data_IF_164762498192
#
_entry.id   IF_164762498192
#
_cell.length_a   1.000
_cell.length_b   1.000
_cell.length_c   1.000
_cell.angle_alpha   90.00
_cell.angle_beta   90.00
_cell.angle_gamma   90.00
#
_symmetry.space_group_name_H-M   'P 1'
#
loop_
_entity.id
_entity.type
_entity.pdbx_description
1 polymer ?
#
# COMPACT_ATOMS: atom_id res chain seq x y z
N UNK A 1 1.91 22.12 6.09
CA UNK A 1 1.59 20.95 5.79
C UNK A 1 0.67 19.95 6.98
N UNK A 2 -0.30 19.09 6.30
CA UNK A 2 -1.48 18.78 6.85
C UNK A 2 -0.82 17.38 8.46
N UNK A 3 -1.66 17.92 9.76
CA UNK A 3 -1.30 17.62 10.69
C UNK A 3 -1.03 15.90 10.92
N UNK A 4 -1.54 15.66 9.71
CA UNK A 4 -1.37 13.79 9.98
C UNK A 4 0.07 13.13 9.36
N UNK A 5 0.57 14.25 8.58
CA UNK A 5 1.59 13.99 8.43
C UNK A 5 3.10 13.43 9.32
N UNK A 6 2.97 14.35 10.58
CA UNK A 6 3.58 13.73 11.67
C UNK A 6 2.99 12.84 12.52
N UNK A 7 2.12 12.12 12.41
CA UNK A 7 1.26 11.36 13.53
C UNK A 7 0.59 12.04 14.32
N UNK A 8 -0.22 11.35 15.16
CA UNK A 8 -1.10 12.28 16.43
C UNK A 8 -0.67 10.89 17.68
N UNK A 9 -0.05 11.33 18.24
CA UNK A 9 0.78 10.66 19.72
C UNK A 9 -0.68 10.29 20.42
N UNK A 10 -0.63 11.20 20.88
CA UNK A 10 -1.98 10.90 21.79
C UNK A 10 -3.19 10.29 21.31
N UNK A 11 -3.38 9.85 19.89
CA UNK A 11 -4.16 9.05 19.47
C UNK A 11 -3.56 7.75 18.46
N UNK A 12 -2.15 7.25 19.50
CA UNK A 12 -1.70 6.38 18.44
C UNK A 12 -1.63 6.32 17.32
N UNK A 13 -1.58 7.36 16.20
CA UNK A 13 -1.86 7.01 15.14
C UNK A 13 -0.15 7.68 14.49
N UNK A 14 0.56 6.69 13.83
CA UNK A 14 1.74 6.95 13.59
C UNK A 14 1.56 8.06 12.54
N UNK A 15 2.77 8.68 12.14
CA UNK A 15 3.42 9.55 11.24
C UNK A 15 2.84 8.62 9.93
N UNK A 16 2.59 9.58 8.96
CA UNK A 16 1.55 9.22 7.90
C UNK A 16 2.98 9.26 6.70
N UNK A 17 3.89 10.29 7.11
CA UNK A 17 4.97 10.72 5.92
C UNK A 17 6.51 10.92 6.37
N UNK A 18 7.34 9.96 6.48
CA UNK A 18 7.12 8.42 5.93
C UNK A 18 5.98 7.76 7.08
N UNK A 19 4.96 6.76 6.14
CA UNK A 19 4.13 5.72 6.90
C UNK A 19 5.56 4.82 6.39
N UNK A 20 5.62 4.05 7.58
CA UNK A 20 6.28 2.92 8.03
C UNK A 20 5.69 1.47 8.01
N UNK A 21 6.11 0.57 7.35
CA UNK A 21 5.53 -0.69 7.25
C UNK A 21 6.67 -1.67 7.95
N UNK A 22 6.81 -2.28 8.81
CA UNK A 22 7.89 -2.85 9.27
C UNK A 22 8.01 -4.61 8.66
N UNK A 23 7.09 -4.88 8.45
CA UNK A 23 6.88 -6.40 7.69
C UNK A 23 5.81 -6.52 6.99
N UNK A 24 5.77 -7.00 5.75
CA UNK A 24 4.55 -7.56 5.03
C UNK A 24 5.00 -9.06 4.32
N UNK A 25 4.00 -9.90 3.61
CA UNK A 25 3.92 -11.10 3.42
C UNK A 25 2.78 -10.96 2.07
N UNK A 26 3.60 -10.93 0.77
CA UNK A 26 2.67 -10.29 -0.22
C UNK A 26 2.92 -12.34 -1.05
N UNK A 27 1.63 -12.29 -1.29
CA UNK A 27 1.35 -13.85 -2.03
C UNK A 27 0.98 -13.35 -3.87
N UNK A 28 1.69 -14.02 -4.56
CA UNK A 28 2.01 -13.14 -5.91
C UNK A 28 1.31 -14.85 -6.64
N UNK A 29 0.49 -14.37 -7.15
CA UNK A 29 0.12 -15.53 -8.02
C UNK A 29 -0.63 -15.32 -9.64
N UNK A 30 -0.04 -15.79 -10.31
CA UNK A 30 -0.31 -15.35 -11.86
C UNK A 30 -0.24 -15.98 -12.87
N UNK A 31 -0.09 -16.32 -13.95
CA UNK A 31 -0.16 -17.67 -14.89
C UNK A 31 1.23 -17.84 -15.23
N UNK A 32 2.50 -17.40 -15.15
CA UNK A 32 4.30 -17.70 -15.27
C UNK A 32 5.08 -17.27 -13.86
N UNK A 33 4.12 -16.48 -13.01
CA UNK A 33 4.71 -16.94 -11.63
C UNK A 33 3.34 -17.04 -10.30
N UNK A 34 4.43 -17.83 -9.04
CA UNK A 34 3.63 -17.69 -8.15
C UNK A 34 4.40 -18.01 -7.26
N UNK A 35 4.57 -17.58 -5.65
CA UNK A 35 5.15 -17.34 -4.56
C UNK A 35 5.00 -15.97 -3.15
N UNK A 36 6.38 -16.17 -3.02
CA UNK A 36 5.58 -15.19 -1.64
C UNK A 36 6.98 -14.11 -1.79
N UNK A 37 6.47 -12.73 -1.87
CA UNK A 37 7.67 -11.90 -1.22
C UNK A 37 7.28 -11.71 -0.02
N UNK A 38 8.64 -10.90 0.73
CA UNK A 38 8.85 -11.00 2.11
C UNK A 38 9.27 -9.17 2.08
N UNK A 39 8.74 -8.25 2.70
CA UNK A 39 9.51 -6.91 2.60
C UNK A 39 9.48 -6.53 3.53
N UNK A 40 10.51 -6.05 3.96
CA UNK A 40 11.23 -5.04 5.35
C UNK A 40 11.32 -3.31 5.25
N UNK A 41 10.64 -3.00 6.27
CA UNK A 41 11.46 -1.31 6.24
C UNK A 41 11.01 -0.95 5.57
N UNK A 42 10.08 -0.60 5.03
CA UNK A 42 9.15 -0.50 4.17
C UNK A 42 8.50 1.43 4.58
N UNK A 43 9.21 2.36 3.59
CA UNK A 43 9.00 3.79 4.32
C UNK A 43 8.26 3.92 2.59
N UNK A 44 7.29 4.54 3.38
CA UNK A 44 6.59 5.07 2.09
C UNK A 44 6.43 6.70 1.79
N UNK A 45 6.42 7.41 0.89
CA UNK A 45 6.61 9.26 1.22
C UNK A 45 5.36 9.80 0.30
N UNK A 46 5.24 10.80 0.36
CA UNK A 46 4.03 11.41 -0.37
C UNK A 46 2.84 11.35 -0.21
N UNK A 47 2.77 10.70 0.96
CA UNK A 47 0.68 10.66 1.47
C UNK A 47 0.61 11.59 1.72
N UNK A 48 0.91 12.80 2.55
CA UNK A 48 1.14 14.35 2.62
C UNK A 48 0.64 15.14 2.14
N UNK A 49 1.41 14.52 0.35
CA UNK A 49 0.87 15.55 -0.62
C UNK A 49 -0.41 15.10 -1.33
N UNK A 50 -1.34 13.84 -0.90
CA UNK A 50 -2.40 13.96 -1.05
C UNK A 50 -3.82 14.82 -1.19
N UNK A 51 -4.55 15.24 -2.13
CA UNK A 51 -5.79 16.21 -2.57
C UNK A 51 -6.63 15.03 -2.54
N UNK A 52 -7.97 15.40 -2.04
CA UNK A 52 -9.06 14.50 -1.49
C UNK A 52 -10.15 15.48 -3.03
N UNK A 53 -10.47 14.76 -3.58
CA UNK A 53 -10.84 15.07 -4.96
C UNK A 53 -12.49 15.34 -4.67
N UNK A 54 -12.59 14.30 -4.32
CA UNK A 54 -14.75 14.16 -3.59
C UNK A 54 -14.47 13.27 -2.40
N UNK A 55 -15.70 13.28 -1.81
CA UNK A 55 -16.05 13.16 -0.55
C UNK A 55 -17.52 12.22 -0.45
N UNK A 56 -17.89 11.09 -0.20
CA UNK A 56 -19.27 11.15 -0.42
C UNK A 56 -19.45 9.93 1.39
N UNK A 57 -20.53 10.65 1.51
CA UNK A 57 -21.25 9.96 3.29
C UNK A 57 -22.57 9.85 3.33
N UNK A 58 -22.82 8.39 3.59
CA UNK A 58 -24.28 7.73 3.87
C UNK A 58 -24.73 7.31 5.52
N UNK A 59 -25.79 7.60 6.39
CA UNK A 59 -25.81 7.13 7.26
C UNK A 59 -27.43 6.54 7.32
N UNK A 60 -26.89 4.94 7.89
CA UNK A 60 -28.53 4.96 7.91
C UNK A 60 -28.35 3.96 9.29
N UNK A 61 -29.30 4.69 10.41
CA UNK A 61 -29.17 4.13 12.03
C UNK A 61 -27.58 4.46 12.18
N UNK A 62 -27.04 3.44 12.56
CA UNK A 62 -25.92 3.42 13.33
C UNK A 62 -24.28 3.07 12.69
N UNK A 63 -25.27 2.62 11.21
CA UNK A 63 -24.22 1.76 10.22
C UNK A 63 -23.54 3.78 9.08
N UNK A 64 -22.84 3.49 9.03
CA UNK A 64 -21.66 4.67 7.91
C UNK A 64 -21.25 3.94 6.90
N UNK A 65 -21.33 4.58 5.84
CA UNK A 65 -20.41 4.60 5.10
C UNK A 65 -19.93 5.36 4.08
N UNK A 66 -18.44 5.39 3.91
CA UNK A 66 -17.68 6.69 3.71
C UNK A 66 -17.16 6.66 2.21
N UNK A 67 -17.24 7.36 0.92
CA UNK A 67 -16.47 6.82 0.07
C UNK A 67 -15.19 8.23 -0.56
N UNK A 68 -14.21 7.93 -0.85
CA UNK A 68 -13.22 9.10 -1.13
C UNK A 68 -12.59 8.87 -2.01
N UNK A 69 -12.33 9.88 -3.14
CA UNK A 69 -11.42 9.91 -4.30
C UNK A 69 -10.55 10.89 -3.84
N UNK A 70 -9.31 10.46 -4.06
CA UNK A 70 -7.77 11.44 -3.87
C UNK A 70 -7.29 10.93 -4.63
N UNK A 71 -6.62 12.49 -5.11
CA UNK A 71 -5.66 12.69 -6.07
C UNK A 71 -4.12 12.64 -5.00
N UNK A 72 -2.97 11.56 -5.34
CA UNK A 72 -1.40 11.82 -5.20
C UNK A 72 -0.58 11.87 -6.26
N UNK A 73 -0.47 13.03 -6.25
CA UNK A 73 0.78 13.85 -7.24
C UNK A 73 1.92 12.69 -7.26
N UNK A 74 2.70 12.07 -6.67
CA UNK A 74 3.93 11.38 -6.23
C UNK A 74 4.11 10.51 -4.98
N UNK A 75 4.28 9.03 -5.30
CA UNK A 75 4.32 7.87 -3.94
C UNK A 75 5.60 7.58 -4.47
N UNK A 76 6.56 8.18 -3.51
CA UNK A 76 8.05 7.18 -3.41
C UNK A 76 8.04 5.87 -2.69
N UNK A 77 8.14 4.95 -2.35
CA UNK A 77 8.53 3.61 -1.63
C UNK A 77 9.44 2.90 -2.08
N UNK A 78 10.43 2.88 -0.43
CA UNK A 78 11.53 2.17 -0.73
C UNK A 78 11.59 1.09 0.66
N UNK A 79 12.26 -0.23 0.50
CA UNK A 79 12.67 -1.30 1.59
C UNK A 79 13.50 -2.32 1.00
N UNK A 80 13.74 -3.60 1.59
CA UNK A 80 13.97 -4.82 1.46
C UNK A 80 13.11 -5.85 1.44
N UNK A 81 13.46 -6.61 0.45
CA UNK A 81 12.55 -7.66 -0.24
C UNK A 81 13.55 -9.17 0.19
N UNK A 82 12.75 -10.09 0.06
CA UNK A 82 13.50 -11.91 0.21
C UNK A 82 11.67 -12.19 -0.66
N UNK A 83 11.93 -12.67 -1.65
CA UNK A 83 11.17 -13.83 -2.42
C UNK A 83 11.61 -14.57 -2.47
N UNK A 84 10.69 -15.91 -2.71
CA UNK A 84 10.79 -17.59 -3.00
C UNK A 84 9.58 -17.66 -4.43
N UNK A 85 10.01 -17.52 -5.06
CA UNK A 85 9.25 -17.33 -6.51
C UNK A 85 9.42 -19.05 -7.66
N UNK A 86 8.25 -19.36 -7.77
CA UNK A 86 8.74 -20.04 -9.18
C UNK A 86 8.03 -19.22 -10.27
N UNK A 87 8.83 -18.81 -10.85
CA UNK A 87 8.70 -18.31 -12.44
C UNK A 87 8.50 -19.39 -13.51
N UNK A 88 7.99 -19.71 -14.21
CA UNK A 88 7.62 -20.91 -15.26
C UNK A 88 7.88 -22.22 -14.44
N UNK A 89 9.17 -22.99 -14.90
CA UNK A 89 9.73 -23.59 -13.98
C UNK A 89 10.65 -23.54 -13.01
N UNK A 90 11.04 -22.32 -13.03
CA UNK A 90 12.29 -21.67 -12.29
C UNK A 90 12.16 -21.44 -11.32
N UNK A 91 12.64 -22.11 -10.39
CA UNK A 91 12.58 -21.60 -8.84
C UNK A 91 13.49 -20.86 -8.17
N UNK A 92 13.45 -19.83 -7.72
CA UNK A 92 14.44 -18.44 -7.58
C UNK A 92 13.85 -17.76 -6.30
N UNK A 93 15.23 -17.28 -5.27
CA UNK A 93 14.59 -16.93 -4.20
C UNK A 93 15.67 -15.11 -3.91
N UNK A 94 15.63 -14.28 -5.31
CA UNK A 94 16.31 -13.01 -4.79
C UNK A 94 15.56 -12.42 -3.36
N UNK A 95 16.55 -11.66 -2.96
CA UNK A 95 16.64 -10.38 -2.28
C UNK A 95 17.89 -9.70 -2.58
N UNK A 96 17.08 -8.54 -1.84
CA UNK A 96 18.25 -7.03 -1.96
C UNK A 96 16.88 -5.94 -1.65
N UNK A 97 17.22 -4.89 -1.74
CA UNK A 97 16.71 -3.05 -2.31
C UNK A 97 15.96 -3.29 -3.33
N UNK A 98 14.74 -2.61 -3.07
CA UNK A 98 13.37 -2.27 -3.92
C UNK A 98 13.33 -0.55 -4.13
N UNK A 99 12.97 -0.03 -4.71
CA UNK A 99 12.22 1.00 -4.85
C UNK A 99 11.24 1.23 -5.77
N UNK A 100 9.98 1.98 -5.75
CA UNK A 100 8.94 1.89 -6.55
C UNK A 100 8.69 3.51 -6.62
N UNK A 101 8.65 4.45 -7.61
CA UNK A 101 8.14 5.73 -7.97
C UNK A 101 6.94 5.48 -8.80
N UNK A 102 5.82 6.02 -8.03
CA UNK A 102 4.46 6.16 -8.80
C UNK A 102 4.15 7.37 -8.99
N UNK A 103 3.14 8.03 -9.83
CA UNK A 103 3.49 9.05 -10.29
C UNK A 103 1.54 9.38 -11.03
N UNK A 104 0.86 10.05 -10.54
CA UNK A 104 -0.35 10.51 -11.55
C UNK A 104 -1.23 9.56 -10.51
N UNK A 105 -1.30 9.08 -9.34
CA UNK A 105 -2.04 7.97 -8.56
C UNK A 105 -3.18 8.89 -8.11
N UNK A 106 -4.62 8.05 -8.66
CA UNK A 106 -6.00 8.22 -8.19
C UNK A 106 -6.46 7.23 -7.32
N UNK A 107 -6.66 7.42 -6.01
CA UNK A 107 -7.01 6.03 -5.16
C UNK A 107 -8.54 6.61 -4.88
N UNK A 108 -9.33 5.66 -5.63
CA UNK A 108 -10.75 5.34 -4.73
C UNK A 108 -10.86 4.23 -3.51
N UNK A 109 -11.50 5.13 -2.67
CA UNK A 109 -11.50 3.93 -1.27
C UNK A 109 -13.05 3.90 -0.42
N UNK A 110 -13.65 3.07 -0.38
CA UNK A 110 -14.64 2.77 -0.10
C UNK A 110 -14.73 2.21 1.76
N UNK A 111 -15.33 2.88 2.64
CA UNK A 111 -15.19 2.56 4.13
C UNK A 111 -16.47 2.52 4.73
N UNK A 112 -16.95 1.24 5.41
CA UNK A 112 -18.33 0.64 6.33
C UNK A 112 -17.89 0.71 7.86
N UNK A 113 -18.41 1.37 8.84
CA UNK A 113 -18.21 0.94 9.77
C UNK A 113 -19.99 1.14 10.43
N UNK A 114 -19.20 1.34 11.89
CA UNK A 114 -20.65 1.52 12.42
C UNK A 114 -20.07 2.23 14.07
N UNK A 115 -21.98 2.95 14.35
CA UNK A 115 -21.73 3.84 15.19
C UNK A 115 -21.73 2.98 16.68
N UNK A 116 -21.00 3.17 17.82
CA UNK A 116 -21.22 2.65 19.13
C UNK A 116 -20.84 3.58 20.15
N UNK A 117 -21.72 3.62 21.34
CA UNK A 117 -21.47 4.09 22.35
C UNK A 117 -20.26 3.46 23.44
N UNK A 118 -19.43 4.50 23.89
CA UNK A 118 -18.45 4.23 25.02
C UNK A 118 -18.38 5.08 25.90
N UNK A 119 -18.59 4.68 27.28
CA UNK A 119 -17.76 5.98 28.25
C UNK A 119 -18.72 7.62 27.95
N UNK A 120 -20.00 7.48 27.88
CA UNK A 120 -20.97 8.22 26.70
C UNK A 120 -20.79 9.46 25.81
N UNK A 121 -19.68 8.63 25.17
CA UNK A 121 -19.27 9.59 23.68
C UNK A 121 -19.58 8.28 22.40
N UNK A 122 -19.93 8.76 21.53
CA UNK A 122 -20.26 8.05 20.69
C UNK A 122 -19.09 7.61 19.20
N UNK A 123 -18.78 7.26 19.14
CA UNK A 123 -17.55 6.37 18.31
C UNK A 123 -17.76 5.43 16.71
N UNK A 124 -16.90 6.16 16.09
CA UNK A 124 -16.73 5.42 14.81
C UNK A 124 -16.36 3.85 14.78
N UNK A 125 -16.71 2.95 14.78
CA UNK A 125 -16.05 1.82 14.29
C UNK A 125 -15.73 1.14 12.90
N UNK A 126 -14.96 1.45 12.42
CA UNK A 126 -14.81 1.09 10.95
C UNK A 126 -14.24 -0.80 10.73
N UNK A 127 -15.45 -0.95 10.07
CA UNK A 127 -15.57 -2.45 10.39
C UNK A 127 -15.28 -2.83 8.70
N UNK A 128 -14.87 -2.36 7.41
CA UNK A 128 -14.80 -2.35 6.39
C UNK A 128 -13.80 -1.39 5.30
N UNK A 129 -12.37 -1.49 5.09
CA UNK A 129 -12.22 -0.54 4.03
C UNK A 129 -11.49 -1.10 2.58
N UNK A 130 -12.19 -0.55 1.81
CA UNK A 130 -11.82 -1.27 0.15
C UNK A 130 -11.14 -0.25 -0.35
N UNK A 131 -9.82 -0.34 -0.96
CA UNK A 131 -9.26 1.00 -2.12
C UNK A 131 -8.92 0.22 -3.79
N UNK A 132 -9.32 1.20 -4.69
CA UNK A 132 -8.47 0.56 -5.73
C UNK A 132 -7.77 2.02 -6.32
N UNK A 133 -6.72 1.88 -6.34
CA UNK A 133 -5.66 2.68 -6.99
C UNK A 133 -5.67 2.74 -8.70
N UNK A 134 -5.51 3.58 -9.64
CA UNK A 134 -5.32 3.90 -10.73
C UNK A 134 -3.93 4.82 -10.66
N UNK A 135 -3.35 4.28 -11.78
CA UNK A 135 -1.13 4.46 -11.37
C UNK A 135 -1.41 5.11 -12.99
N UNK A 136 -0.91 6.52 -12.59
CA UNK A 136 -0.80 6.71 -14.37
C UNK A 136 0.69 6.26 -14.99
N UNK A 137 1.86 6.39 -13.76
CA UNK A 137 3.14 5.81 -14.39
C UNK A 137 3.84 5.18 -13.16
N UNK A 138 4.59 3.79 -13.30
CA UNK A 138 5.01 3.37 -12.12
C UNK A 138 6.51 2.76 -12.54
N UNK A 139 7.69 3.21 -12.14
CA UNK A 139 8.84 2.96 -11.75
C UNK A 139 9.43 1.91 -10.97
N UNK A 140 9.86 0.61 -11.56
CA UNK A 140 10.32 -0.11 -10.06
C UNK A 140 11.49 -0.77 -10.41
N UNK A 141 12.32 -0.74 -9.18
CA UNK A 141 14.07 -1.16 -9.00
C UNK A 141 13.81 -2.17 -8.19
N UNK A 142 15.23 -3.46 -8.13
CA UNK A 142 14.58 -4.23 -7.54
C UNK A 142 16.08 -4.88 -7.39
N UNK A 143 17.27 -5.00 -6.86
CA UNK A 143 18.64 -5.35 -6.85
C UNK A 143 18.44 -6.61 -6.61
N UNK A 144 19.14 -7.71 -7.20
CA UNK A 144 19.30 -8.94 -7.00
C UNK A 144 18.09 -9.97 -7.79
N UNK A 145 17.52 -9.17 -8.42
CA UNK A 145 16.10 -9.82 -9.01
C UNK A 145 16.63 -11.38 -9.88
N UNK A 146 17.68 -11.27 -11.05
CA UNK A 146 17.81 -12.37 -11.36
C UNK A 146 19.63 -12.74 -10.89
N UNK A 147 19.83 -13.57 -10.30
CA UNK A 147 21.15 -13.30 -9.86
C UNK A 147 22.04 -14.37 -10.73
N UNK A 148 21.54 -14.66 -11.21
CA UNK A 148 22.65 -15.55 -12.97
C UNK A 148 22.09 -15.04 -14.14
N UNK A 149 23.08 -14.33 -15.01
CA UNK A 149 22.83 -13.66 -16.50
C UNK A 149 21.78 -15.20 -16.99
N UNK A 150 22.45 -16.14 -16.87
CA UNK A 150 21.89 -17.02 -18.11
C UNK A 150 20.18 -17.22 -17.40
N UNK A 151 19.40 -17.17 -16.38
CA UNK A 151 18.59 -17.20 -16.14
C UNK A 151 17.57 -16.30 -16.65
N UNK A 152 18.38 -15.10 -17.47
CA UNK A 152 17.69 -13.90 -18.08
C UNK A 152 16.49 -13.94 -19.10
N UNK A 153 17.20 -14.94 -19.61
CA UNK A 153 15.62 -15.50 -20.99
C UNK A 153 14.74 -16.31 -20.91
N UNK A 154 14.98 -16.85 -19.26
CA UNK A 154 13.49 -17.56 -18.67
C UNK A 154 12.63 -16.51 -18.03
N UNK A 155 13.50 -15.24 -17.88
CA UNK A 155 12.75 -14.00 -16.82
C UNK A 155 12.39 -12.92 -18.27
N UNK A 156 11.27 -13.07 -19.22
CA UNK A 156 10.77 -11.92 -20.25
C UNK A 156 9.58 -11.63 -19.56
N UNK A 157 10.00 -10.03 -18.71
CA UNK A 157 8.70 -9.59 -18.35
C UNK A 157 8.21 -9.10 -19.17
#
# INVERSE_FOLDING_TARGET
>A
TPRLKDGIKELNIPPMDPFIIERNNIEVRSGFATGRVQVRNVRIFGISDSVVQSVDHRMDGDKVSMGLVTQVPRLYLEGNYKADMMINEVKMTPKGYFNVTMTDLVLSSQSEGELYERDGHTYLRLTKFNFEPEIGDMHIYASNLVPDPALSEYIVI
#
